data_IF_573737908362
#
_entry.id   IF_573737908362
#
_cell.length_a   1.000
_cell.length_b   1.000
_cell.length_c   1.000
_cell.angle_alpha   90.00
_cell.angle_beta   90.00
_cell.angle_gamma   90.00
#
_symmetry.space_group_name_H-M   'P 1'
#
loop_
_entity.id
_entity.type
_entity.pdbx_description
1 polymer ?
#
# COMPACT_ATOMS: atom_id res chain seq x y z
N UNK A 1 32.27 -34.10 40.77
CA UNK A 1 32.98 -35.68 40.83
C UNK A 1 33.00 -36.15 39.50
N UNK A 2 34.10 -36.44 39.09
CA UNK A 2 34.75 -36.88 37.46
C UNK A 2 33.63 -37.69 36.88
N UNK A 3 33.77 -37.42 35.73
CA UNK A 3 34.55 -38.36 34.51
C UNK A 3 33.87 -37.84 33.20
N UNK A 4 34.58 -37.40 31.96
CA UNK A 4 35.53 -37.45 31.22
C UNK A 4 35.04 -38.46 29.93
N UNK A 5 34.99 -38.28 28.94
CA UNK A 5 35.83 -39.12 27.80
C UNK A 5 35.68 -37.83 26.48
N UNK A 6 37.30 -37.57 26.31
CA UNK A 6 37.34 -37.45 25.19
C UNK A 6 37.83 -38.30 23.91
N UNK A 7 37.66 -38.13 22.72
CA UNK A 7 38.92 -38.30 21.51
C UNK A 7 38.74 -37.51 20.79
N UNK A 8 39.39 -36.33 19.91
CA UNK A 8 40.05 -36.30 18.67
C UNK A 8 41.11 -36.99 18.72
N UNK A 9 42.15 -37.04 17.25
CA UNK A 9 43.14 -35.78 16.55
C UNK A 9 43.23 -35.76 15.01
N UNK A 10 43.19 -34.44 15.40
CA UNK A 10 44.66 -33.94 14.16
C UNK A 10 44.63 -34.85 12.66
N UNK A 11 45.30 -34.51 11.48
CA UNK A 11 45.14 -33.44 10.91
C UNK A 11 46.06 -33.44 9.08
N UNK A 12 46.08 -32.96 8.14
CA UNK A 12 45.39 -31.97 7.69
C UNK A 12 45.76 -32.03 5.99
N UNK A 13 45.62 -31.40 5.02
CA UNK A 13 46.25 -31.45 3.49
C UNK A 13 45.19 -31.69 2.69
N UNK A 14 44.92 -31.40 1.82
CA UNK A 14 45.84 -30.13 0.71
C UNK A 14 44.30 -29.23 -0.34
N UNK A 15 44.49 -28.16 -0.58
CA UNK A 15 43.82 -27.27 -1.47
C UNK A 15 43.96 -28.12 -2.93
N UNK A 16 42.40 -27.90 -3.69
CA UNK A 16 43.07 -27.47 -5.16
C UNK A 16 41.76 -26.71 -5.54
N UNK A 17 41.55 -25.24 -5.73
CA UNK A 17 40.47 -24.71 -6.66
C UNK A 17 41.36 -24.50 -7.82
N UNK A 18 40.97 -23.52 -9.21
CA UNK A 18 39.48 -24.55 -9.92
C UNK A 18 39.80 -24.90 -11.30
N UNK A 19 39.18 -25.79 -11.75
CA UNK A 19 39.28 -25.76 -13.25
C UNK A 19 38.54 -24.47 -14.23
N UNK A 20 40.03 -24.04 -15.05
CA UNK A 20 39.46 -23.44 -15.88
C UNK A 20 38.63 -23.77 -17.26
N UNK A 21 37.56 -23.16 -17.25
CA UNK A 21 36.50 -24.05 -18.81
C UNK A 21 37.29 -22.88 -19.67
N UNK A 22 38.18 -23.25 -20.90
CA UNK A 22 38.23 -22.46 -22.06
C UNK A 22 37.07 -22.45 -23.13
N UNK A 23 37.00 -21.40 -24.16
CA UNK A 23 35.79 -21.39 -24.81
C UNK A 23 36.15 -22.43 -26.25
N UNK A 24 35.05 -22.99 -26.67
CA UNK A 24 35.83 -24.04 -27.78
C UNK A 24 34.49 -23.40 -29.11
N UNK A 25 35.06 -22.45 -30.03
CA UNK A 25 34.66 -21.67 -31.42
C UNK A 25 33.27 -22.64 -32.13
N UNK A 26 32.57 -22.00 -31.78
CA UNK A 26 30.99 -22.27 -33.04
C UNK A 26 30.95 -21.42 -33.95
N UNK A 27 31.53 -21.52 -34.98
CA UNK A 27 31.28 -20.26 -36.63
C UNK A 27 29.68 -19.70 -36.71
N UNK A 28 29.96 -18.45 -36.83
CA UNK A 28 28.97 -17.56 -37.36
C UNK A 28 28.75 -18.05 -38.93
N UNK A 29 27.14 -17.24 -39.19
CA UNK A 29 26.63 -17.05 -40.45
C UNK A 29 26.25 -15.81 -40.36
N UNK A 30 26.12 -15.13 -41.90
CA UNK A 30 26.02 -13.93 -42.65
C UNK A 30 25.36 -13.12 -42.36
N UNK A 31 25.45 -12.08 -42.34
CA UNK A 31 24.21 -10.80 -42.07
C UNK A 31 23.29 -10.91 -43.23
N UNK A 32 22.22 -10.37 -42.74
CA UNK A 32 21.33 -9.18 -43.24
C UNK A 32 19.61 -10.04 -44.34
N UNK A 33 18.51 -9.72 -44.82
CA UNK A 33 18.46 -8.18 -43.97
C UNK A 33 17.03 -8.17 -43.35
N UNK A 34 16.86 -6.53 -42.50
CA UNK A 34 15.71 -6.26 -42.20
C UNK A 34 13.81 -6.42 -42.77
N UNK A 35 13.07 -7.19 -41.77
CA UNK A 35 11.62 -7.49 -42.90
C UNK A 35 11.44 -5.90 -41.84
N UNK A 36 10.46 -5.16 -42.44
CA UNK A 36 9.90 -4.14 -41.57
C UNK A 36 8.45 -4.80 -41.38
N UNK A 37 7.66 -4.35 -40.00
CA UNK A 37 6.51 -4.70 -39.70
C UNK A 37 5.18 -4.40 -40.73
N UNK A 38 4.19 -5.44 -40.49
CA UNK A 38 2.74 -5.02 -41.64
C UNK A 38 2.42 -3.76 -41.16
N UNK A 39 2.27 -2.89 -42.10
CA UNK A 39 1.42 -2.06 -41.79
C UNK A 39 -0.25 -1.63 -41.41
N UNK A 40 -0.79 -1.74 -40.43
CA UNK A 40 -2.07 -2.04 -40.31
C UNK A 40 -2.97 -0.38 -40.80
N UNK A 41 -3.45 -0.63 -41.77
CA UNK A 41 -4.03 -0.12 -42.62
C UNK A 41 -5.16 0.68 -41.46
N UNK A 42 -5.83 1.54 -41.48
CA UNK A 42 -6.42 1.79 -40.35
C UNK A 42 -7.70 3.08 -41.85
N UNK A 43 -8.82 1.89 -41.50
CA UNK A 43 -10.10 1.64 -42.24
C UNK A 43 -10.60 3.58 -41.97
N UNK A 44 -10.59 4.93 -42.49
CA UNK A 44 -11.02 5.79 -42.79
C UNK A 44 -13.16 5.68 -42.72
N UNK A 45 -13.53 6.08 -42.44
CA UNK A 45 -14.64 6.33 -42.28
C UNK A 45 -14.99 7.86 -43.55
N UNK A 46 -16.00 7.55 -44.62
CA UNK A 46 -16.25 8.86 -45.57
C UNK A 46 -16.35 9.79 -45.06
N UNK A 47 -16.27 10.89 -45.37
CA UNK A 47 -17.29 12.32 -45.16
C UNK A 47 -18.43 12.43 -45.57
N UNK A 48 -19.42 12.74 -44.86
CA UNK A 48 -20.55 13.10 -45.16
C UNK A 48 -20.57 14.64 -45.73
N UNK A 49 -20.99 14.81 -47.10
CA UNK A 49 -21.08 16.33 -47.68
C UNK A 49 -22.24 17.28 -46.87
N UNK A 50 -22.41 18.27 -47.14
CA UNK A 50 -23.09 19.24 -46.76
C UNK A 50 -24.05 19.54 -47.86
N UNK A 51 -25.71 19.56 -47.62
CA UNK A 51 -26.13 20.05 -48.37
C UNK A 51 -27.16 21.10 -47.45
N UNK A 52 -27.49 22.45 -48.13
CA UNK A 52 -28.31 23.06 -48.10
C UNK A 52 -29.62 23.26 -48.01
N UNK A 53 -30.11 23.66 -46.80
CA UNK A 53 -31.66 24.52 -46.74
C UNK A 53 -32.24 24.60 -47.95
N UNK A 54 -34.10 24.22 -47.82
CA UNK A 54 -34.81 25.19 -47.26
C UNK A 54 -36.25 24.50 -47.38
N UNK A 55 -37.52 25.30 -46.75
CA UNK A 55 -38.47 25.14 -45.51
C UNK A 55 -39.80 24.44 -45.20
N UNK A 56 -39.80 24.09 -44.17
CA UNK A 56 -41.16 24.11 -43.24
C UNK A 56 -42.92 23.48 -43.62
N UNK A 57 -43.96 23.40 -42.87
CA UNK A 57 -43.61 23.55 -40.89
C UNK A 57 -44.21 22.81 -40.17
N UNK A 58 -43.78 22.99 -39.31
CA UNK A 58 -44.67 23.09 -37.90
C UNK A 58 -45.07 21.23 -37.25
N UNK A 59 -44.59 21.24 -35.54
CA UNK A 59 -45.23 21.21 -34.76
C UNK A 59 -44.02 20.88 -33.67
N UNK A 60 -44.74 21.70 -32.80
CA UNK A 60 -43.91 22.11 -31.43
C UNK A 60 -43.57 21.52 -30.36
N UNK A 61 -43.10 21.73 -29.40
CA UNK A 61 -42.52 21.12 -28.10
C UNK A 61 -41.94 19.93 -27.48
N UNK A 62 -40.97 20.04 -27.14
CA UNK A 62 -40.08 19.12 -26.10
C UNK A 62 -39.56 20.19 -25.10
N UNK A 63 -40.23 19.88 -23.67
CA UNK A 63 -40.15 20.90 -22.71
C UNK A 63 -38.65 20.07 -21.97
N UNK A 64 -37.58 21.19 -21.75
CA UNK A 64 -36.41 21.21 -21.06
C UNK A 64 -37.18 20.74 -19.77
N UNK A 65 -36.91 19.77 -18.88
CA UNK A 65 -36.63 19.61 -17.35
C UNK A 65 -35.62 19.50 -16.40
N UNK A 66 -35.92 20.45 -15.59
CA UNK A 66 -34.47 21.18 -15.03
C UNK A 66 -34.45 20.33 -13.94
N UNK A 67 -33.25 19.69 -13.20
CA UNK A 67 -33.13 19.01 -12.18
C UNK A 67 -33.97 19.88 -10.67
N UNK A 68 -34.63 18.94 -9.98
CA UNK A 68 -35.25 19.83 -9.29
C UNK A 68 -34.27 20.40 -7.77
N UNK A 69 -34.31 21.52 -6.95
CA UNK A 69 -34.01 21.84 -5.84
C UNK A 69 -33.73 20.98 -4.68
N UNK A 70 -32.85 20.93 -4.08
CA UNK A 70 -32.95 20.68 -2.68
C UNK A 70 -33.45 21.19 -1.71
N UNK A 71 -34.36 19.97 -0.47
CA UNK A 71 -35.30 20.95 0.50
C UNK A 71 -34.68 20.45 1.64
N UNK A 72 -34.54 22.23 2.42
CA UNK A 72 -33.71 22.39 3.55
C UNK A 72 -34.43 22.01 4.68
N UNK A 73 -34.17 21.24 5.49
CA UNK A 73 -35.07 21.31 7.14
C UNK A 73 -34.66 21.77 8.36
N UNK A 74 -34.92 23.01 8.35
CA UNK A 74 -34.30 23.78 9.64
C UNK A 74 -34.61 22.85 11.16
N UNK A 75 -33.69 22.68 11.95
CA UNK A 75 -34.18 22.17 13.48
C UNK A 75 -33.08 23.09 14.32
N UNK A 76 -33.99 23.88 14.74
CA UNK A 76 -33.93 24.93 16.00
C UNK A 76 -32.93 24.49 17.16
N UNK A 77 -32.30 24.86 17.81
CA UNK A 77 -31.49 24.35 19.02
C UNK A 77 -31.11 26.35 19.73
N UNK A 78 -31.43 25.92 21.30
CA UNK A 78 -31.18 27.34 22.00
C UNK A 78 -30.09 27.74 22.70
N UNK A 79 -29.62 28.79 22.90
CA UNK A 79 -28.65 29.62 23.10
C UNK A 79 -27.82 29.67 24.39
N UNK A 80 -26.74 29.78 24.31
CA UNK A 80 -25.61 29.79 25.73
C UNK A 80 -24.54 30.13 25.18
N UNK A 81 -23.44 31.24 25.84
CA UNK A 81 -23.31 32.22 25.12
C UNK A 81 -21.50 32.44 24.77
N UNK A 82 -21.32 33.42 24.19
CA UNK A 82 -20.08 34.16 24.12
C UNK A 82 -18.79 33.85 25.22
N UNK A 83 -17.67 33.83 24.33
CA UNK A 83 -16.39 34.58 24.03
C UNK A 83 -15.19 33.69 23.97
N UNK A 84 -14.94 33.50 22.61
CA UNK A 84 -13.57 34.03 22.07
C UNK A 84 -13.31 33.72 20.62
N UNK A 85 -13.13 34.60 19.72
CA UNK A 85 -12.55 34.30 17.95
C UNK A 85 -11.35 33.88 17.92
N UNK A 86 -11.08 32.81 17.42
CA UNK A 86 -10.03 32.76 16.20
C UNK A 86 -10.05 32.27 15.22
N UNK A 87 -10.70 32.57 14.18
CA UNK A 87 -11.04 31.43 13.11
C UNK A 87 -9.67 30.80 12.41
N UNK A 88 -9.79 29.20 11.59
CA UNK A 88 -9.17 28.86 10.42
C UNK A 88 -10.33 28.39 9.96
N UNK A 89 -10.58 28.56 8.72
CA UNK A 89 -11.87 27.92 7.74
C UNK A 89 -11.18 26.45 7.00
N UNK A 90 -12.02 25.52 7.67
CA UNK A 90 -12.31 24.61 6.42
C UNK A 90 -12.64 23.77 7.73
N UNK A 91 -13.90 22.97 7.10
CA UNK A 91 -14.46 21.91 7.97
C UNK A 91 -13.78 20.49 7.61
N UNK A 92 -13.06 20.26 8.28
CA UNK A 92 -12.42 18.72 8.56
C UNK A 92 -13.60 18.12 9.40
N UNK A 93 -14.61 17.28 8.68
CA UNK A 93 -15.03 15.92 9.47
C UNK A 93 -14.36 15.26 9.68
N UNK A 94 -14.22 15.27 11.42
CA UNK A 94 -13.48 14.42 12.15
C UNK A 94 -13.31 13.05 11.60
N UNK A 95 -11.98 12.81 11.53
CA UNK A 95 -11.58 11.73 10.54
C UNK A 95 -11.81 10.67 11.31
N UNK A 96 -12.56 9.71 10.70
CA UNK A 96 -12.60 8.23 11.60
C UNK A 96 -11.61 7.20 11.49
N UNK A 97 -10.85 7.44 13.19
CA UNK A 97 -9.64 6.23 13.62
C UNK A 97 -10.23 5.32 14.46
N UNK A 98 -10.00 4.67 14.43
CA UNK A 98 -9.55 3.37 15.14
C UNK A 98 -8.23 2.27 15.77
N UNK A 99 -8.58 2.17 17.15
CA UNK A 99 -6.79 2.29 17.85
C UNK A 99 -7.20 0.76 18.47
N UNK A 100 -6.54 0.13 18.46
CA UNK A 100 -6.85 -1.06 19.33
C UNK A 100 -5.46 -1.86 19.43
N UNK A 101 -5.23 -2.04 21.18
CA UNK A 101 -3.79 -2.70 21.64
C UNK A 101 -4.43 -3.92 22.61
N UNK A 102 -3.83 -4.89 22.26
CA UNK A 102 -3.58 -5.82 23.65
C UNK A 102 -2.01 -6.19 24.10
N UNK A 103 -1.81 -5.78 25.15
CA UNK A 103 -0.54 -6.27 25.69
C UNK A 103 0.75 -6.50 25.26
N UNK A 104 1.17 -6.08 24.11
CA UNK A 104 2.00 -6.13 23.34
C UNK A 104 2.28 -7.50 22.57
N UNK A 105 0.80 -8.04 21.91
CA UNK A 105 0.46 -9.04 21.01
C UNK A 105 0.53 -8.57 19.89
N UNK A 106 -0.47 -7.86 20.04
CA UNK A 106 -0.84 -7.02 18.77
C UNK A 106 -1.17 -5.64 19.01
N UNK A 107 -1.45 -4.90 17.84
CA UNK A 107 -1.65 -3.68 17.43
C UNK A 107 -2.32 -3.45 15.84
N UNK A 108 -3.57 -2.66 16.09
CA UNK A 108 -4.45 -1.74 14.74
C UNK A 108 -4.72 -0.77 14.85
N UNK A 109 -4.16 -0.42 13.41
CA UNK A 109 -4.70 1.00 13.07
C UNK A 109 -5.08 0.93 12.06
N UNK A 110 -6.59 1.64 12.02
CA UNK A 110 -7.32 2.55 10.81
C UNK A 110 -7.93 3.49 10.46
N UNK A 111 -7.51 4.13 9.63
CA UNK A 111 -7.74 5.51 9.48
C UNK A 111 -8.44 5.94 8.21
N UNK A 112 -9.83 6.10 8.26
CA UNK A 112 -10.56 6.99 7.17
C UNK A 112 -10.16 7.17 5.76
N UNK A 113 -8.88 8.26 6.15
CA UNK A 113 -8.50 9.07 5.17
C UNK A 113 -9.45 10.10 4.68
N UNK A 114 -9.19 10.58 3.33
CA UNK A 114 -10.30 11.46 2.70
C UNK A 114 -10.95 10.67 2.04
N UNK A 115 -11.40 9.47 2.18
CA UNK A 115 -12.45 8.30 1.42
C UNK A 115 -14.12 8.65 1.80
N UNK A 116 -14.92 8.29 1.49
CA UNK A 116 -16.28 8.13 1.83
C UNK A 116 -16.53 7.24 3.24
N UNK A 117 -17.40 6.33 3.39
CA UNK A 117 -17.57 5.89 4.47
C UNK A 117 -16.24 5.04 5.05
N UNK A 118 -15.98 4.73 6.10
CA UNK A 118 -14.92 3.84 6.46
C UNK A 118 -15.49 2.35 6.08
N UNK A 119 -15.28 1.92 5.04
CA UNK A 119 -15.50 0.43 4.12
C UNK A 119 -14.52 -0.79 5.05
N UNK A 120 -12.83 -0.67 5.27
CA UNK A 120 -12.04 -1.60 6.09
C UNK A 120 -13.00 -1.66 7.62
N UNK A 121 -12.59 -3.11 8.23
CA UNK A 121 -12.80 -3.19 8.94
C UNK A 121 -11.29 -4.69 9.54
N UNK A 122 -11.54 -4.82 10.83
CA UNK A 122 -10.18 -5.92 11.40
C UNK A 122 -11.06 -6.81 12.00
N UNK A 123 -10.61 -7.78 12.55
CA UNK A 123 -10.18 -8.65 13.56
C UNK A 123 -8.82 -9.17 14.05
N UNK A 124 -9.13 -9.18 15.40
CA UNK A 124 -7.85 -9.86 15.90
C UNK A 124 -8.43 -10.15 17.83
N UNK A 125 -7.62 -11.29 17.34
CA UNK A 125 -7.82 -12.48 18.66
C UNK A 125 -7.09 -12.92 19.43
N UNK A 126 -6.51 -13.19 20.66
CA UNK A 126 -5.12 -14.19 21.09
C UNK A 126 -6.18 -14.98 21.94
N UNK A 127 -6.44 -15.94 21.93
CA UNK A 127 -6.80 -17.27 22.62
C UNK A 127 -5.41 -16.97 24.22
N UNK A 128 -6.38 -16.55 25.61
CA UNK A 128 -4.98 -17.09 26.73
C UNK A 128 -5.63 -17.60 27.40
N UNK A 129 -5.66 -19.35 27.34
CA UNK A 129 -5.80 -20.20 27.93
C UNK A 129 -4.92 -20.29 29.34
N UNK A 130 -4.96 -19.68 30.18
CA UNK A 130 -4.12 -19.44 31.37
C UNK A 130 -3.71 -21.37 31.65
N UNK A 131 -4.14 -21.85 31.54
CA UNK A 131 -4.21 -23.56 31.99
C UNK A 131 -3.72 -25.11 30.78
N UNK A 132 -3.57 -24.24 29.17
CA UNK A 132 -3.43 -25.04 27.95
C UNK A 132 -2.18 -25.00 27.73
N UNK A 133 -1.41 -25.70 26.85
CA UNK A 133 -0.08 -25.50 26.54
C UNK A 133 -0.47 -25.18 24.87
N UNK A 134 -1.11 -24.48 23.68
CA UNK A 134 -2.13 -24.08 22.72
C UNK A 134 -2.14 -22.79 22.50
N UNK A 135 -1.41 -21.73 22.56
CA UNK A 135 -1.86 -20.23 22.59
C UNK A 135 -2.33 -20.45 21.26
N UNK A 136 -3.29 -20.08 20.67
CA UNK A 136 -4.17 -19.95 19.45
C UNK A 136 -3.86 -18.00 19.42
N UNK A 137 -4.24 -17.63 18.17
CA UNK A 137 -4.56 -16.27 17.69
C UNK A 137 -4.98 -16.19 16.22
N UNK A 138 -6.10 -15.01 16.05
CA UNK A 138 -6.90 -15.18 14.55
C UNK A 138 -6.44 -13.56 14.27
N UNK A 139 -5.97 -13.31 13.38
CA UNK A 139 -5.80 -11.69 13.07
C UNK A 139 -6.51 -11.57 11.62
N UNK A 140 -7.37 -10.79 11.33
CA UNK A 140 -7.67 -10.19 9.81
C UNK A 140 -7.48 -8.98 9.50
N UNK A 141 -7.15 -8.72 8.37
CA UNK A 141 -7.72 -6.91 7.52
C UNK A 141 -9.03 -7.62 6.22
N UNK A 142 -10.07 -6.77 6.39
CA UNK A 142 -11.12 -7.05 5.41
C UNK A 142 -11.14 -5.51 4.67
N UNK A 143 -10.61 -5.49 4.04
CA UNK A 143 -10.87 -4.08 3.07
C UNK A 143 -12.41 -4.05 2.04
N UNK A 144 -13.47 -3.21 2.27
CA UNK A 144 -14.81 -3.13 1.86
C UNK A 144 -14.65 -2.15 0.73
N UNK A 145 -15.32 -2.79 -0.68
CA UNK A 145 -16.00 -1.96 -1.54
C UNK A 145 -17.70 -2.13 -2.19
N UNK A 146 -18.00 -0.93 -2.06
CA UNK A 146 -19.23 -1.15 -2.64
C UNK A 146 -20.00 -0.91 -1.53
N UNK A 147 -19.79 -0.77 -0.01
CA UNK A 147 -20.24 -0.67 0.92
C UNK A 147 -19.34 -1.35 2.08
N UNK A 148 -19.71 -1.25 3.37
CA UNK A 148 -18.59 -1.90 4.21
C UNK A 148 -19.44 -3.11 5.05
N UNK A 149 -20.65 -3.78 4.72
CA UNK A 149 -21.18 -4.91 4.82
C UNK A 149 -20.86 -6.37 4.61
N UNK A 150 -19.64 -6.39 3.58
CA UNK A 150 -19.04 -7.85 3.07
C UNK A 150 -17.80 -7.88 4.57
N UNK A 151 -17.31 -6.55 5.02
CA UNK A 151 -16.21 -6.18 5.12
C UNK A 151 -16.28 -6.59 6.65
N UNK A 152 -17.66 -6.59 7.16
CA UNK A 152 -18.02 -6.38 8.95
C UNK A 152 -18.47 -7.92 8.79
N UNK A 153 -19.38 -8.66 7.97
CA UNK A 153 -19.34 -9.51 7.96
C UNK A 153 -18.19 -10.43 7.96
N UNK A 154 -17.89 -10.72 7.03
CA UNK A 154 -16.05 -10.99 7.30
C UNK A 154 -15.80 -11.38 8.78
N UNK A 155 -15.74 -9.77 8.84
CA UNK A 155 -14.73 -9.53 10.22
C UNK A 155 -15.25 -10.26 11.52
N UNK A 156 -16.79 -10.77 11.77
CA UNK A 156 -17.53 -11.07 12.51
C UNK A 156 -17.80 -12.30 12.12
N UNK A 157 -17.50 -13.04 11.18
CA UNK A 157 -17.97 -14.53 10.83
C UNK A 157 -16.47 -15.57 10.55
N UNK A 158 -15.79 -15.10 10.04
CA UNK A 158 -15.14 -15.74 9.10
C UNK A 158 -14.21 -16.89 9.77
N UNK A 159 -13.71 -16.05 11.43
CA UNK A 159 -12.85 -17.17 11.84
C UNK A 159 -13.72 -18.41 12.75
N UNK A 160 -14.59 -18.03 12.96
CA UNK A 160 -16.01 -19.08 13.47
C UNK A 160 -16.19 -20.20 12.08
N UNK A 161 -16.00 -19.90 11.02
CA UNK A 161 -16.54 -20.82 9.81
C UNK A 161 -15.08 -21.47 9.89
N UNK A 162 -14.10 -21.05 9.90
CA UNK A 162 -12.90 -21.59 9.77
C UNK A 162 -12.56 -22.60 10.47
N UNK A 163 -12.99 -22.59 12.17
CA UNK A 163 -12.49 -23.02 13.42
C UNK A 163 -14.12 -24.44 13.17
N UNK A 164 -15.09 -23.99 12.76
CA UNK A 164 -16.10 -24.95 12.20
C UNK A 164 -15.62 -25.75 11.31
N UNK A 165 -15.18 -25.44 10.07
CA UNK A 165 -14.01 -26.45 9.18
C UNK A 165 -13.20 -27.21 9.66
N UNK A 166 -12.37 -26.45 10.61
CA UNK A 166 -11.66 -27.20 11.45
C UNK A 166 -11.95 -28.45 12.16
N UNK A 167 -12.64 -28.13 12.63
CA UNK A 167 -13.63 -29.35 13.51
C UNK A 167 -14.05 -29.92 13.19
N UNK A 168 -14.54 -30.35 11.60
CA UNK A 168 -14.96 -31.52 10.77
C UNK A 168 -13.92 -31.76 10.14
N UNK A 169 -12.99 -30.77 9.82
CA UNK A 169 -11.75 -31.83 9.20
C UNK A 169 -11.06 -33.38 10.07
N UNK A 170 -10.84 -33.14 11.28
CA UNK A 170 -10.61 -33.76 12.01
C UNK A 170 -11.21 -35.33 12.23
N UNK A 171 -12.58 -35.30 11.56
CA UNK A 171 -12.93 -36.15 11.37
C UNK A 171 -13.00 -36.93 10.39
N UNK A 172 -12.66 -36.69 9.33
CA UNK A 172 -12.08 -37.11 7.74
C UNK A 172 -11.21 -38.28 7.95
N UNK A 173 -11.55 -39.33 7.07
CA UNK A 173 -10.81 -40.45 6.59
C UNK A 173 -9.65 -39.80 6.13
N UNK A 174 -9.77 -38.98 5.15
CA UNK A 174 -8.66 -38.32 4.32
C UNK A 174 -7.09 -37.82 4.81
N UNK A 175 -7.41 -37.66 5.97
CA UNK A 175 -6.12 -37.12 6.95
C UNK A 175 -6.76 -35.23 7.09
N UNK A 176 -6.41 -34.89 7.80
CA UNK A 176 -6.51 -33.46 8.01
C UNK A 176 -5.45 -32.24 7.46
N UNK A 177 -6.09 -31.23 6.76
CA UNK A 177 -5.29 -30.24 5.98
C UNK A 177 -5.91 -28.93 6.85
N UNK A 178 -4.82 -27.92 7.41
CA UNK A 178 -5.67 -26.78 7.66
C UNK A 178 -6.03 -25.80 6.48
N UNK A 179 -5.29 -26.21 5.38
CA UNK A 179 -5.38 -24.88 4.29
C UNK A 179 -6.69 -25.49 3.47
N UNK A 180 -7.32 -26.42 3.72
CA UNK A 180 -8.74 -27.41 3.42
C UNK A 180 -9.66 -26.38 4.44
N UNK A 181 -9.27 -26.39 5.46
CA UNK A 181 -10.00 -25.69 6.54
C UNK A 181 -10.38 -24.56 6.07
N UNK A 182 -9.40 -23.66 6.27
CA UNK A 182 -9.40 -22.49 5.75
C UNK A 182 -10.02 -22.35 4.47
N UNK A 183 -10.05 -22.70 3.52
CA UNK A 183 -10.46 -22.28 2.34
C UNK A 183 -12.29 -22.81 2.23
N UNK A 184 -12.78 -23.79 3.00
CA UNK A 184 -13.84 -24.01 3.58
C UNK A 184 -14.53 -22.94 4.32
N UNK A 185 -13.58 -22.55 5.18
CA UNK A 185 -14.22 -21.56 6.27
C UNK A 185 -14.45 -20.33 4.99
N UNK A 186 -13.78 -19.68 4.81
CA UNK A 186 -13.83 -18.91 3.33
C UNK A 186 -15.09 -18.95 2.71
N UNK A 187 -14.89 -19.93 1.53
CA UNK A 187 -16.37 -20.27 0.96
C UNK A 187 -17.20 -20.31 1.77
N UNK A 188 -17.26 -20.63 2.69
CA UNK A 188 -18.76 -21.16 3.80
C UNK A 188 -19.43 -19.51 3.80
N UNK A 189 -18.46 -18.96 3.88
CA UNK A 189 -18.40 -17.10 4.86
C UNK A 189 -19.23 -16.20 3.61
N UNK A 190 -18.77 -16.46 2.41
CA UNK A 190 -18.99 -15.90 1.22
C UNK A 190 -20.75 -16.77 1.00
N UNK A 191 -20.83 -18.19 0.79
CA UNK A 191 -21.78 -18.74 1.05
C UNK A 191 -23.21 -17.91 1.97
N UNK A 192 -22.89 -17.55 2.86
CA UNK A 192 -23.46 -17.33 3.87
C UNK A 192 -23.72 -15.64 3.65
N UNK A 193 -22.79 -14.68 3.48
CA UNK A 193 -23.03 -13.23 3.14
C UNK A 193 -23.86 -12.98 1.77
N UNK A 194 -23.53 -14.28 0.74
CA UNK A 194 -24.81 -14.39 -0.50
C UNK A 194 -25.88 -14.73 -0.08
N UNK A 195 -26.55 -15.36 1.00
CA UNK A 195 -27.78 -15.60 1.46
C UNK A 195 -28.46 -14.42 2.22
N UNK A 196 -27.56 -13.26 2.53
CA UNK A 196 -28.37 -12.30 3.18
C UNK A 196 -29.24 -11.53 2.08
N UNK A 197 -28.57 -11.15 0.96
CA UNK A 197 -28.74 -10.11 0.03
C UNK A 197 -28.36 -9.27 -0.05
N UNK A 198 -27.56 -8.83 1.34
CA UNK A 198 -26.37 -7.73 0.79
C UNK A 198 -25.57 -7.48 -0.55
N UNK A 199 -25.36 -6.06 -0.66
CA UNK A 199 -24.45 -5.53 -1.42
C UNK A 199 -22.99 -5.40 -0.94
N UNK A 200 -21.63 -5.50 -2.19
CA UNK A 200 -20.75 -4.55 -2.12
C UNK A 200 -19.44 -6.28 -1.88
N UNK A 201 -18.76 -5.89 -1.65
CA UNK A 201 -17.70 -7.28 -1.84
C UNK A 201 -16.09 -6.79 -0.50
N UNK A 202 -15.43 -7.18 -0.08
CA UNK A 202 -14.38 -7.18 0.89
C UNK A 202 -13.10 -8.39 0.32
N UNK A 203 -12.21 -7.38 0.41
CA UNK A 203 -10.69 -8.36 0.14
C UNK A 203 -10.65 -8.68 1.67
N UNK A 204 -9.88 -9.66 1.35
CA UNK A 204 -9.46 -10.48 2.92
C UNK A 204 -8.02 -10.94 3.30
N UNK A 205 -7.27 -10.51 4.67
CA UNK A 205 -6.35 -11.38 4.53
C UNK A 205 -5.55 -11.62 5.76
N UNK A 206 -5.80 -12.84 6.09
CA UNK A 206 -5.83 -13.39 7.36
C UNK A 206 -4.68 -14.21 7.70
N UNK A 207 -4.68 -13.93 9.33
CA UNK A 207 -3.38 -14.84 10.10
C UNK A 207 -3.83 -15.74 10.92
N UNK A 208 -3.74 -17.21 11.67
CA UNK A 208 -4.47 -17.78 11.81
C UNK A 208 -2.77 -18.88 12.81
N UNK A 209 -2.91 -18.69 13.85
CA UNK A 209 -1.59 -19.26 14.54
C UNK A 209 -2.17 -20.01 15.75
N UNK A 210 -1.61 -21.20 15.07
CA UNK A 210 -1.67 -22.60 16.48
C UNK A 210 -1.21 -23.34 16.61
N UNK A 211 -0.23 -23.80 17.70
CA UNK A 211 0.65 -24.63 17.67
C UNK A 211 2.05 -24.48 17.31
N UNK A 212 2.59 -23.14 17.13
CA UNK A 212 3.53 -22.62 16.62
C UNK A 212 3.77 -22.70 15.73
N UNK A 213 2.54 -23.16 14.99
CA UNK A 213 2.27 -22.80 13.24
C UNK A 213 1.81 -21.48 12.61
N UNK A 214 2.00 -21.05 11.92
CA UNK A 214 1.28 -19.66 11.13
C UNK A 214 0.55 -19.80 9.89
N UNK A 215 -0.22 -20.02 9.69
CA UNK A 215 -1.46 -20.22 8.48
C UNK A 215 -1.67 -18.71 7.79
N UNK A 216 -1.37 -18.19 7.04
CA UNK A 216 -1.92 -16.59 6.29
C UNK A 216 -2.22 -17.05 5.17
N UNK A 217 -3.55 -16.28 4.93
CA UNK A 217 -4.30 -16.41 3.53
C UNK A 217 -4.99 -15.65 3.50
N UNK A 218 -5.06 -15.41 2.09
CA UNK A 218 -5.30 -14.15 1.27
C UNK A 218 -6.52 -14.10 0.23
N UNK A 219 -7.48 -13.32 -0.05
CA UNK A 219 -8.40 -12.88 -1.29
C UNK A 219 -8.42 -11.96 -1.21
N UNK A 220 -8.41 -11.35 -2.79
CA UNK A 220 -7.92 -9.77 -2.46
C UNK A 220 -6.86 -9.06 -3.02
N UNK A 221 -6.61 -8.06 -3.01
CA UNK A 221 -4.98 -7.15 -2.80
C UNK A 221 -5.09 -6.47 -1.68
N UNK A 222 -5.77 -7.27 -0.32
CA UNK A 222 -4.98 -7.34 1.07
C UNK A 222 -3.29 -7.96 0.75
N UNK A 223 -2.17 -7.54 2.07
CA UNK A 223 -1.57 -8.16 1.54
C UNK A 223 -0.66 -8.25 3.38
N UNK A 224 0.20 -9.42 3.18
CA UNK A 224 0.33 -9.98 4.95
C UNK A 224 1.98 -10.37 4.27
N UNK A 225 3.06 -8.71 5.12
CA UNK A 225 4.16 -9.23 4.92
C UNK A 225 5.26 -9.81 6.59
N UNK A 226 6.10 -10.58 6.62
CA UNK A 226 6.99 -10.38 8.08
C UNK A 226 7.75 -10.46 7.52
N UNK A 227 8.61 -9.79 8.69
CA UNK A 227 9.86 -9.63 8.99
C UNK A 227 10.84 -10.84 9.11
N UNK A 228 11.60 -11.40 8.90
CA UNK A 228 12.77 -12.19 8.94
C UNK A 228 14.09 -11.77 9.20
N UNK A 229 14.50 -11.55 10.22
CA UNK A 229 15.98 -10.67 10.66
C UNK A 229 16.20 -9.88 10.03
N UNK A 230 15.15 -8.72 9.92
CA UNK A 230 14.51 -7.28 9.32
C UNK A 230 14.54 -6.89 7.78
N UNK A 231 14.52 -8.49 7.14
CA UNK A 231 14.41 -8.35 5.86
C UNK A 231 12.84 -9.13 5.56
N UNK A 232 12.06 -8.17 4.67
CA UNK A 232 11.00 -8.12 4.73
C UNK A 232 10.82 -9.16 3.58
N UNK A 233 9.85 -10.07 3.91
CA UNK A 233 9.01 -11.68 3.13
C UNK A 233 7.21 -11.43 2.72
N UNK A 234 6.62 -10.90 1.69
CA UNK A 234 5.63 -11.02 1.33
C UNK A 234 5.39 -12.86 1.48
N UNK A 235 4.38 -12.64 2.40
CA UNK A 235 3.55 -14.42 2.37
C UNK A 235 2.32 -14.88 1.55
N UNK A 236 1.98 -13.36 0.97
CA UNK A 236 0.87 -13.61 -0.02
C UNK A 236 1.08 -12.80 -1.24
N UNK A 237 0.56 -13.36 -2.03
CA UNK A 237 0.48 -12.55 -3.30
C UNK A 237 -0.92 -11.80 -3.39
N UNK A 238 -1.40 -10.78 -4.18
CA UNK A 238 -2.18 -10.08 -4.35
C UNK A 238 -3.06 -10.32 -5.41
N UNK A 239 -4.19 -10.44 -5.38
CA UNK A 239 -5.18 -10.98 -6.30
C UNK A 239 -5.63 -10.19 -7.52
N UNK A 240 -4.83 -9.99 -8.34
CA UNK A 240 -5.86 -8.63 -9.50
C UNK A 240 -6.04 -9.01 -10.75
N UNK A 241 -7.06 -8.99 -11.10
CA UNK A 241 -7.12 -9.34 -12.96
C UNK A 241 -6.50 -9.33 -13.50
N UNK A 242 -5.67 -8.88 -13.44
CA UNK A 242 -4.15 -9.07 -14.39
C UNK A 242 -3.39 -9.91 -14.08
N UNK A 243 -3.58 -10.70 -13.38
CA UNK A 243 -2.46 -11.61 -13.13
C UNK A 243 -2.77 -12.99 -14.23
N UNK A 244 -1.74 -13.44 -14.08
CA UNK A 244 -1.88 -14.43 -15.60
C UNK A 244 -2.88 -15.47 -15.25
N UNK A 245 -2.61 -15.90 -13.89
CA UNK A 245 -3.59 -17.25 -13.42
C UNK A 245 -4.86 -16.71 -13.56
N UNK A 246 -5.24 -15.71 -12.48
CA UNK A 246 -6.44 -15.03 -12.34
C UNK A 246 -7.39 -14.97 -14.10
N UNK A 247 -6.78 -14.13 -14.69
CA UNK A 247 -7.22 -13.44 -16.34
C UNK A 247 -7.02 -15.02 -16.67
N UNK A 248 -6.74 -15.55 -17.21
CA UNK A 248 -7.30 -17.27 -17.84
C UNK A 248 -8.47 -17.97 -16.89
N UNK A 249 -8.18 -17.85 -15.26
CA UNK A 249 -9.66 -18.36 -15.11
C UNK A 249 -11.46 -17.71 -15.06
N UNK A 250 -10.68 -16.64 -15.43
CA UNK A 250 -11.75 -15.50 -15.61
C UNK A 250 -12.51 -15.68 -17.27
N UNK A 251 -11.51 -15.89 -18.47
CA UNK A 251 -11.58 -16.29 -19.34
C UNK A 251 -12.17 -16.92 -19.87
N UNK A 252 -11.67 -18.42 -19.03
CA UNK A 252 -11.69 -19.68 -19.25
C UNK A 252 -13.52 -19.86 -19.19
N UNK A 253 -13.95 -18.72 -18.09
CA UNK A 253 -15.61 -18.71 -17.61
C UNK A 253 -15.90 -17.56 -18.25
N UNK A 254 -15.36 -17.21 -19.43
CA UNK A 254 -16.39 -16.38 -20.47
C UNK A 254 -16.51 -14.91 -20.23
N UNK A 255 -15.16 -14.63 -18.75
CA UNK A 255 -15.38 -12.94 -18.01
C UNK A 255 -14.45 -12.36 -19.24
N UNK A 256 -14.06 -10.79 -18.99
CA UNK A 256 -13.25 -10.52 -20.01
C UNK A 256 -12.76 -9.34 -18.66
N UNK A 257 -11.62 -9.08 -18.91
CA UNK A 257 -10.88 -8.20 -18.19
C UNK A 257 -10.62 -6.94 -19.10
N UNK A 258 -10.73 -5.77 -18.40
CA UNK A 258 -10.51 -4.47 -19.36
C UNK A 258 -9.15 -3.55 -18.50
N UNK A 259 -8.51 -2.78 -19.02
CA UNK A 259 -7.30 -2.13 -18.69
C UNK A 259 -7.91 -0.56 -19.09
N UNK A 260 -8.17 0.18 -18.19
CA UNK A 260 -9.14 1.42 -17.60
C UNK A 260 -8.34 2.53 -16.98
N UNK A 261 -7.66 3.22 -17.24
CA UNK A 261 -6.68 3.99 -16.86
C UNK A 261 -5.31 3.91 -16.08
N UNK A 262 -4.70 2.29 -16.57
CA UNK A 262 -3.51 1.54 -16.04
C UNK A 262 -4.59 0.61 -15.01
N UNK A 263 -5.56 0.53 -14.46
CA UNK A 263 -6.48 -0.13 -13.64
C UNK A 263 -6.81 -1.73 -14.88
N UNK A 264 -6.82 -2.50 -14.38
CA UNK A 264 -7.23 -3.64 -15.15
C UNK A 264 -8.62 -4.05 -13.60
N UNK A 265 -9.77 -4.19 -15.13
CA UNK A 265 -10.58 -4.63 -14.33
C UNK A 265 -11.69 -5.75 -14.72
N UNK A 266 -12.21 -6.91 -13.98
CA UNK A 266 -13.22 -7.69 -14.23
C UNK A 266 -14.76 -6.85 -14.53
N UNK A 267 -15.12 -7.11 -16.30
CA UNK A 267 -16.10 -6.43 -16.67
C UNK A 267 -16.36 -5.40 -16.45
N UNK A 268 -14.80 -4.81 -16.63
CA UNK A 268 -14.61 -3.07 -16.78
C UNK A 268 -15.17 -2.72 -15.31
N UNK A 269 -15.35 -2.90 -14.47
CA UNK A 269 -16.17 -2.69 -12.75
C UNK A 269 -15.13 -3.12 -11.92
N UNK A 270 -14.61 -4.21 -11.80
CA UNK A 270 -13.81 -4.71 -10.20
C UNK A 270 -12.47 -4.81 -10.15
N UNK A 271 -11.60 -4.07 -9.89
CA UNK A 271 -10.56 -4.16 -9.64
C UNK A 271 -9.45 -5.09 -9.04
N UNK A 272 -10.41 -6.34 -8.55
CA UNK A 272 -10.00 -7.65 -7.92
C UNK A 272 -10.43 -8.48 -8.18
N UNK A 273 -9.40 -9.79 -7.91
CA UNK A 273 -10.47 -11.08 -8.21
C UNK A 273 -10.81 -12.20 -7.56
N UNK A 274 -10.19 -12.01 -6.46
CA UNK A 274 -11.13 -12.68 -5.55
C UNK A 274 -11.55 -11.98 -4.00
N UNK A 275 -12.54 -12.46 -3.48
CA UNK A 275 -12.87 -11.62 -2.32
C UNK A 275 -14.07 -12.49 -1.40
N UNK A 276 -14.97 -11.57 -0.66
CA UNK A 276 -16.01 -12.20 -0.22
C UNK A 276 -17.13 -11.35 -1.07
N UNK A 277 -18.33 -11.44 -1.03
CA UNK A 277 -19.39 -10.68 -1.65
C UNK A 277 -19.08 -10.96 -3.32
N UNK A 278 -19.56 -9.49 -3.39
CA UNK A 278 -19.76 -9.51 -5.40
C UNK A 278 -20.34 -9.92 -5.83
N UNK A 279 -21.74 -10.47 -5.42
CA UNK A 279 -22.57 -11.46 -6.07
C UNK A 279 -22.94 -11.28 -7.50
N UNK A 280 -22.83 -10.13 -8.20
CA UNK A 280 -23.50 -9.88 -9.54
C UNK A 280 -21.68 -10.57 -10.39
N UNK A 281 -20.45 -10.63 -9.97
CA UNK A 281 -19.68 -10.78 -10.07
C UNK A 281 -18.76 -12.02 -9.37
N UNK A 282 -19.77 -12.95 -8.77
CA UNK A 282 -19.17 -14.19 -8.61
C UNK A 282 -18.80 -15.13 -9.03
N UNK A 283 -19.43 -15.37 -10.24
CA UNK A 283 -18.85 -16.57 -11.48
C UNK A 283 -17.53 -16.27 -11.63
N UNK A 284 -16.62 -15.20 -11.42
CA UNK A 284 -15.46 -14.03 -12.05
C UNK A 284 -14.75 -14.15 -10.26
N UNK A 285 -15.09 -13.58 -9.63
CA UNK A 285 -14.63 -13.51 -7.94
C UNK A 285 -14.93 -14.23 -7.13
N UNK A 286 -13.52 -15.16 -6.75
CA UNK A 286 -13.67 -16.61 -6.07
C UNK A 286 -13.81 -16.24 -4.56
N UNK A 287 -13.95 -16.64 -3.51
CA UNK A 287 -13.79 -16.45 -2.14
C UNK A 287 -12.87 -17.58 -1.62
N UNK A 288 -12.10 -18.20 -2.59
CA UNK A 288 -10.82 -19.20 -2.47
C UNK A 288 -9.83 -18.25 -1.92
N UNK A 289 -9.56 -18.63 -0.70
CA UNK A 289 -8.17 -17.71 -0.37
C UNK A 289 -6.98 -18.72 -0.89
N UNK A 290 -5.73 -18.24 -1.02
CA UNK A 290 -4.12 -18.91 -1.41
C UNK A 290 -3.88 -18.77 0.04
N UNK A 291 -3.38 -19.90 0.99
CA UNK A 291 -2.83 -19.90 2.01
C UNK A 291 -1.31 -20.19 1.57
N UNK A 292 -0.20 -19.66 2.83
CA UNK A 292 0.51 -20.44 3.21
C UNK A 292 0.85 -20.80 4.62
N UNK A 293 1.32 -21.84 4.75
CA UNK A 293 1.74 -22.43 6.02
C UNK A 293 3.13 -22.52 6.68
N UNK A 294 3.56 -22.03 7.96
CA UNK A 294 4.84 -22.34 7.95
C UNK A 294 5.36 -21.97 9.69
N UNK A 295 6.43 -22.83 9.85
CA UNK A 295 6.63 -23.21 11.51
C UNK A 295 7.64 -21.36 11.83
N UNK A 296 6.77 -20.78 12.77
CA UNK A 296 7.21 -19.89 13.72
C UNK A 296 8.19 -20.14 14.45
N UNK A 297 9.74 -19.66 14.01
CA UNK A 297 10.87 -19.38 14.30
C UNK A 297 11.35 -18.55 14.75
N UNK A 298 12.33 -18.40 15.73
CA UNK A 298 13.65 -16.68 16.24
C UNK A 298 13.93 -16.32 15.25
N UNK A 299 13.76 -16.33 14.39
CA UNK A 299 14.36 -15.25 13.05
C UNK A 299 12.81 -14.69 12.60
N UNK A 300 11.70 -15.07 12.71
CA UNK A 300 10.31 -14.49 12.67
C UNK A 300 9.66 -13.45 13.53
N UNK A 301 10.35 -12.06 13.40
CA UNK A 301 10.26 -11.47 14.53
C UNK A 301 9.15 -10.46 14.32
N UNK A 302 8.13 -9.88 13.39
CA UNK A 302 6.71 -9.80 13.70
C UNK A 302 5.93 -9.54 12.39
N UNK A 303 4.83 -9.77 11.94
CA UNK A 303 3.79 -9.97 10.93
C UNK A 303 3.02 -8.76 11.06
N UNK A 304 3.06 -8.47 9.35
CA UNK A 304 1.93 -7.01 9.20
C UNK A 304 0.90 -7.51 8.39
N UNK A 305 -0.16 -7.14 8.93
CA UNK A 305 -1.53 -7.11 7.81
C UNK A 305 -1.83 -5.79 7.35
N UNK A 306 -2.19 -5.67 5.85
CA UNK A 306 -2.78 -4.10 5.69
C UNK A 306 -3.02 -4.40 4.16
N UNK A 307 -4.98 -3.18 4.15
CA UNK A 307 -5.39 -3.34 3.09
C UNK A 307 -4.21 -2.63 1.95
N UNK A 308 -4.66 -2.82 0.82
CA UNK A 308 -4.00 -2.18 -0.22
C UNK A 308 -3.70 -0.48 -0.04
N UNK A 309 -4.41 0.31 0.42
CA UNK A 309 -4.57 1.72 1.36
C UNK A 309 -3.00 2.32 1.76
N UNK A 310 -2.73 0.94 2.44
CA UNK A 310 -0.58 0.76 2.85
C UNK A 310 -0.01 0.92 1.32
N UNK A 311 -0.33 -0.52 0.88
CA UNK A 311 0.66 -1.36 0.16
C UNK A 311 0.66 -0.56 -1.18
N UNK A 312 -0.01 0.11 -1.78
CA UNK A 312 0.09 0.95 -2.97
C UNK A 312 0.85 2.15 -2.55
N UNK A 313 1.71 2.46 -1.50
CA UNK A 313 2.56 3.47 -1.11
C UNK A 313 3.59 3.46 -0.62
N UNK A 314 3.39 2.00 0.18
CA UNK A 314 4.53 1.71 0.93
C UNK A 314 4.99 0.55 0.81
N UNK A 315 6.53 -0.05 0.32
CA UNK A 315 7.46 -0.57 -0.25
C UNK A 315 7.14 -2.49 1.14
N UNK A 316 7.39 -3.15 1.06
CA UNK A 316 7.09 -4.33 1.72
C UNK A 316 8.46 -4.00 2.78
N UNK A 317 9.75 -3.98 2.49
CA UNK A 317 10.99 -3.22 3.26
C UNK A 317 10.28 -2.38 3.71
N UNK A 318 10.00 -1.05 3.24
CA UNK A 318 9.94 0.04 3.92
C UNK A 318 9.07 0.00 5.40
N UNK A 319 8.20 -1.04 5.17
CA UNK A 319 7.15 -0.88 6.40
C UNK A 319 8.02 -1.60 7.30
N UNK A 320 8.57 -2.69 7.19
CA UNK A 320 9.62 -3.23 8.19
C UNK A 320 10.51 -2.28 8.68
N UNK A 321 11.35 -1.81 8.01
CA UNK A 321 12.20 -0.54 8.12
C UNK A 321 11.81 0.23 9.34
N UNK A 322 10.12 0.69 9.08
CA UNK A 322 9.80 0.97 9.84
C UNK A 322 9.13 0.76 11.69
N UNK A 323 8.44 -0.40 11.36
CA UNK A 323 8.13 -1.62 12.52
C UNK A 323 9.27 -1.75 13.20
N UNK A 324 10.50 -2.37 12.46
CA UNK A 324 11.37 -3.31 13.55
C UNK A 324 11.76 -2.63 15.19
N UNK A 325 12.19 -1.09 14.27
CA UNK A 325 12.86 0.02 15.53
C UNK A 325 11.87 0.03 16.62
N UNK A 326 10.65 -0.30 16.63
CA UNK A 326 9.53 -0.33 17.33
C UNK A 326 9.22 -1.61 18.45
N UNK A 327 9.82 -2.65 17.95
CA UNK A 327 9.49 -4.16 18.24
C UNK A 327 10.54 -4.92 18.61
N UNK A 328 11.61 -4.72 17.91
CA UNK A 328 12.44 -5.96 17.77
C UNK A 328 13.91 -4.98 18.89
N UNK A 329 14.41 -5.77 19.92
CA UNK A 329 14.90 -4.83 20.76
C UNK A 329 15.53 -4.14 21.37
N UNK A 330 13.76 -4.24 21.94
CA UNK A 330 13.13 -2.71 22.65
C UNK A 330 12.88 -3.28 24.36
N UNK A 331 13.27 -2.81 25.46
CA UNK A 331 12.60 -3.26 26.71
C UNK A 331 11.34 -3.37 27.12
N UNK A 332 10.54 -2.16 26.25
CA UNK A 332 9.29 -1.76 26.04
C UNK A 332 8.66 -1.24 24.86
N UNK A 333 8.54 -2.66 23.97
CA UNK A 333 7.75 -2.48 22.61
C UNK A 333 6.37 -1.25 22.38
N UNK A 334 6.46 -0.57 21.42
CA UNK A 334 5.91 0.94 21.18
C UNK A 334 5.03 0.29 19.87
N UNK A 335 4.28 -0.26 20.24
CA UNK A 335 3.47 -1.27 18.82
C UNK A 335 2.84 -0.24 18.31
N UNK A 336 2.07 1.00 19.16
CA UNK A 336 1.24 1.89 18.41
C UNK A 336 1.43 2.97 18.02
N UNK A 337 2.92 3.11 18.25
CA UNK A 337 3.62 3.91 17.36
C UNK A 337 4.22 3.75 16.29
N UNK A 338 4.53 2.42 16.09
CA UNK A 338 5.05 1.25 14.64
C UNK A 338 4.00 2.29 13.94
N UNK A 339 2.50 1.53 14.03
CA UNK A 339 1.65 1.23 13.11
C UNK A 339 0.94 2.73 12.71
N UNK A 340 0.46 3.55 13.49
CA UNK A 340 0.63 5.48 13.31
C UNK A 340 1.32 5.45 12.49
N UNK A 341 2.96 5.27 12.63
CA UNK A 341 4.02 5.63 12.03
C UNK A 341 4.07 5.23 10.21
N UNK A 342 3.51 4.04 10.16
CA UNK A 342 3.37 3.09 8.92
C UNK A 342 2.11 3.82 8.01
N UNK A 343 1.23 3.83 8.74
CA UNK A 343 -0.17 4.41 8.05
C UNK A 343 -0.02 6.03 7.91
N UNK A 344 0.75 7.04 8.29
CA UNK A 344 1.35 8.17 8.35
C UNK A 344 2.50 7.95 6.72
N UNK A 345 2.63 7.52 6.81
CA UNK A 345 3.71 6.98 4.62
C UNK A 345 2.64 6.78 4.15
N UNK A 346 0.99 6.07 3.96
CA UNK A 346 0.31 5.74 3.68
C UNK A 346 -0.55 6.92 3.10
N UNK A 347 0.29 8.36 3.16
CA UNK A 347 -0.49 9.19 3.24
C UNK A 347 -0.46 10.21 1.63
N UNK A 348 -1.71 10.13 0.97
CA UNK A 348 -1.16 9.96 -0.63
C UNK A 348 -1.08 11.72 -0.82
N UNK A 349 0.00 11.76 -0.77
CA UNK A 349 0.81 12.90 -1.36
C UNK A 349 0.51 13.66 -2.70
N UNK A 350 0.10 13.25 -3.52
CA UNK A 350 -0.49 13.50 -4.97
C UNK A 350 -1.38 14.55 -5.06
N UNK A 351 -2.36 14.93 -3.51
CA UNK A 351 -3.10 16.15 -3.22
C UNK A 351 -2.90 17.10 -2.32
N UNK A 352 -1.69 17.09 -2.03
CA UNK A 352 -0.56 17.62 -1.46
C UNK A 352 -0.24 18.86 -2.03
N UNK A 353 -1.07 19.92 -1.95
CA UNK A 353 -1.00 21.43 -2.63
C UNK A 353 0.15 22.23 -2.58
N UNK A 354 0.60 21.75 -1.04
CA UNK A 354 1.22 22.66 0.32
C UNK A 354 2.18 21.79 0.33
N UNK A 355 3.89 21.57 0.44
CA UNK A 355 4.92 20.69 1.53
C UNK A 355 5.98 21.23 2.08
N UNK A 356 6.43 21.20 3.19
CA UNK A 356 7.64 21.21 3.92
C UNK A 356 8.33 20.53 4.54
N UNK A 357 9.73 20.06 3.65
CA UNK A 357 10.50 19.02 3.92
C UNK A 357 11.27 19.98 4.75
N UNK A 358 11.88 19.60 5.97
CA UNK A 358 13.23 19.70 6.95
C UNK A 358 13.74 18.48 7.99
N UNK A 359 14.79 18.24 7.91
CA UNK A 359 15.37 16.82 8.65
C UNK A 359 16.48 17.35 9.33
N UNK A 360 15.80 16.81 11.08
CA UNK A 360 16.55 16.87 12.05
C UNK A 360 17.50 15.89 12.05
N UNK A 361 18.63 16.31 11.85
CA UNK A 361 20.00 15.42 12.54
C UNK A 361 20.26 15.35 13.65
N UNK A 362 20.47 14.32 14.51
CA UNK A 362 20.47 14.35 16.02
C UNK A 362 22.20 13.91 15.98
N UNK A 363 22.72 13.40 15.20
CA UNK A 363 24.33 13.04 15.36
C UNK A 363 24.57 12.52 13.61
N UNK A 364 26.05 12.59 13.69
CA UNK A 364 26.32 12.07 11.93
C UNK A 364 27.65 10.82 12.27
N UNK A 365 27.13 9.82 12.02
CA UNK A 365 27.80 8.69 11.69
C UNK A 365 28.12 9.11 9.87
N UNK A 366 29.08 8.64 9.30
CA UNK A 366 29.60 8.36 7.89
C UNK A 366 28.59 7.49 6.69
N UNK A 367 28.52 6.12 7.53
CA UNK A 367 27.16 5.38 7.15
C UNK A 367 25.90 5.76 6.82
N UNK A 368 25.18 6.92 7.39
CA UNK A 368 24.45 7.98 7.62
C UNK A 368 23.90 7.90 6.16
N UNK A 369 24.64 8.65 6.04
CA UNK A 369 24.64 10.03 4.73
C UNK A 369 24.18 9.42 3.04
N UNK A 370 24.69 8.23 3.17
CA UNK A 370 23.91 8.04 1.63
C UNK A 370 22.53 7.07 1.68
N UNK A 371 22.57 6.56 3.07
CA UNK A 371 20.48 6.13 3.63
C UNK A 371 20.04 7.26 3.84
N UNK A 372 20.48 8.61 3.95
CA UNK A 372 19.42 9.57 4.17
C UNK A 372 19.61 10.47 2.56
N UNK A 373 20.63 10.07 2.04
CA UNK A 373 20.58 10.48 0.52
C UNK A 373 19.03 10.18 -0.05
N UNK A 374 19.40 8.34 0.07
CA UNK A 374 18.47 7.48 -0.88
C UNK A 374 17.07 8.19 -0.30
N UNK A 375 16.49 8.37 1.11
CA UNK A 375 15.00 8.77 1.56
C UNK A 375 14.97 10.11 1.09
N UNK A 376 15.86 11.14 1.28
CA UNK A 376 15.59 12.15 0.67
C UNK A 376 15.39 12.45 -1.14
N UNK A 377 15.74 11.40 -1.52
CA UNK A 377 15.29 11.61 -2.82
C UNK A 377 14.10 10.61 -3.31
N UNK A 378 13.68 9.72 -2.36
CA UNK A 378 12.46 9.08 -2.71
C UNK A 378 11.55 10.17 -1.76
N UNK A 379 11.74 10.86 -1.18
CA UNK A 379 10.70 11.58 -0.37
C UNK A 379 10.13 13.07 -1.52
N UNK A 380 11.54 13.41 -2.56
CA UNK A 380 11.50 14.64 -3.42
C UNK A 380 10.28 13.48 -4.49
N UNK A 381 10.67 12.55 -5.16
CA UNK A 381 10.23 12.03 -5.85
C UNK A 381 8.36 11.51 -5.77
N UNK A 382 7.79 11.79 -4.44
CA UNK A 382 7.11 11.31 -3.79
C UNK A 382 5.85 13.47 -4.19
N UNK A 383 6.77 14.07 -4.30
CA UNK A 383 6.34 15.60 -3.94
C UNK A 383 6.77 16.30 -5.48
N UNK A 384 6.89 15.04 -6.52
CA UNK A 384 7.18 16.06 -7.69
C UNK A 384 5.99 17.13 -8.33
N UNK A 385 4.74 16.79 -7.67
CA UNK A 385 3.68 17.35 -8.21
C UNK A 385 3.06 18.37 -7.60
N UNK A 386 3.32 18.70 -6.45
CA UNK A 386 3.08 19.50 -5.14
C UNK A 386 3.06 21.41 -5.96
N UNK A 387 2.34 22.08 -5.79
CA UNK A 387 1.87 23.55 -5.80
C UNK A 387 2.97 24.53 -5.33
N UNK A 388 3.08 23.62 -3.93
CA UNK A 388 4.16 24.42 -3.14
C UNK A 388 5.15 23.64 -2.68
N UNK A 389 6.48 23.92 -2.81
CA UNK A 389 7.23 23.00 -2.12
C UNK A 389 8.31 23.99 -1.26
N UNK A 390 8.70 24.07 0.16
CA UNK A 390 9.43 24.25 1.24
C UNK A 390 10.56 23.46 1.31
N UNK A 391 11.95 24.01 1.34
CA UNK A 391 12.96 22.67 1.86
C UNK A 391 13.76 23.54 2.68
N UNK A 392 14.08 22.59 4.13
CA UNK A 392 15.11 22.99 5.06
C UNK A 392 16.15 22.81 4.92
N UNK A 393 17.24 23.41 5.92
CA UNK A 393 18.92 23.62 5.54
C UNK A 393 19.55 22.39 5.63
N UNK A 394 19.25 21.42 6.47
CA UNK A 394 19.58 19.99 6.33
C UNK A 394 18.95 18.97 4.98
N UNK A 395 18.02 19.41 5.01
CA UNK A 395 17.42 18.41 3.64
C UNK A 395 18.44 19.20 2.30
N UNK A 396 18.70 20.43 2.05
CA UNK A 396 18.96 21.09 0.85
C UNK A 396 20.72 20.94 1.38
N UNK A 397 21.41 20.53 2.05
CA UNK A 397 22.97 19.80 2.00
C UNK A 397 23.15 18.05 2.14
N UNK A 398 21.79 17.62 1.83
CA UNK A 398 22.05 16.34 1.45
C UNK A 398 21.44 16.01 0.15
N UNK A 399 21.13 17.31 -0.29
CA UNK A 399 20.44 17.12 -1.98
C UNK A 399 21.87 18.02 -2.04
N UNK A 400 22.68 18.91 -1.94
CA UNK A 400 23.67 19.23 -2.54
C UNK A 400 24.65 17.85 -2.69
N UNK A 401 24.53 17.05 -1.50
CA UNK A 401 25.39 16.18 -1.26
C UNK A 401 25.34 15.17 -2.88
N UNK A 402 24.10 14.90 -3.45
CA UNK A 402 23.49 14.07 -4.25
C UNK A 402 23.32 14.57 -5.49
N UNK A 403 24.09 15.94 -5.72
CA UNK A 403 24.17 17.04 -6.69
C UNK A 403 25.93 16.68 -7.27
N UNK A 404 26.59 16.74 -6.04
CA UNK A 404 28.13 16.75 -6.58
C UNK A 404 28.21 15.28 -6.67
N UNK A 405 27.50 14.03 -6.09
CA UNK A 405 27.52 12.64 -6.43
C UNK A 405 26.78 12.25 -7.99
N UNK A 406 26.53 13.50 -8.73
CA UNK A 406 25.29 13.21 -9.70
C UNK A 406 24.61 12.69 -9.53
N UNK A 407 24.13 12.29 -8.53
CA UNK A 407 22.67 11.41 -8.43
C UNK A 407 21.51 11.51 -9.37
N UNK A 408 20.82 11.46 -10.28
CA UNK A 408 19.73 11.53 -10.58
C UNK A 408 18.26 12.07 -9.66
N UNK A 409 18.14 13.57 -10.52
CA UNK A 409 16.76 13.76 -9.88
C UNK A 409 15.30 13.97 -10.40
N UNK A 410 14.35 13.86 -9.73
CA UNK A 410 12.75 14.41 -10.53
C UNK A 410 13.13 15.52 -10.91
N UNK A 411 12.01 15.34 -12.25
CA UNK A 411 11.38 17.08 -12.83
C UNK A 411 9.90 17.16 -11.82
N UNK A 412 10.32 17.96 -11.32
CA UNK A 412 9.26 18.67 -10.29
C UNK A 412 8.21 20.00 -11.24
N UNK A 413 6.82 19.40 -10.64
CA UNK A 413 5.71 20.32 -11.72
C UNK A 413 5.17 21.32 -10.39
N UNK A 414 6.62 22.17 -9.66
CA UNK A 414 5.93 23.24 -8.77
C UNK A 414 5.95 24.34 -9.28
N UNK A 415 4.70 25.07 -8.79
CA UNK A 415 4.60 26.72 -8.76
C UNK A 415 5.51 27.48 -7.84
N UNK A 416 5.25 27.19 -6.73
CA UNK A 416 5.70 28.24 -5.63
C UNK A 416 7.36 26.93 -4.79
N UNK A 417 8.24 27.78 -4.87
CA UNK A 417 9.82 26.91 -4.23
C UNK A 417 10.14 28.02 -2.65
N UNK A 418 10.54 27.41 -1.83
CA UNK A 418 10.74 28.25 -0.99
C UNK A 418 12.23 27.40 -0.48
N UNK A 419 13.01 28.10 0.05
CA UNK A 419 14.30 27.52 0.73
C UNK A 419 14.82 28.48 2.23
N UNK A 420 14.58 27.37 2.86
CA UNK A 420 14.58 27.74 4.73
C UNK A 420 16.10 27.60 4.95
N UNK A 421 16.88 28.35 4.48
CA UNK A 421 18.43 27.99 4.62
C UNK A 421 19.40 29.19 5.36
N UNK A 422 20.63 29.57 5.62
CA UNK A 422 21.77 30.05 5.51
C UNK A 422 22.11 29.72 4.28
N UNK A 423 22.71 30.96 3.44
CA UNK A 423 23.48 30.30 2.15
C UNK A 423 25.03 29.77 2.60
N UNK A 424 25.01 29.03 1.91
CA UNK A 424 26.77 28.74 2.01
C UNK A 424 27.07 27.64 0.97
N UNK A 425 28.42 27.36 0.81
CA UNK A 425 29.02 26.66 -0.39
C UNK A 425 28.09 25.18 -0.47
N UNK A 426 27.92 24.89 1.03
CA UNK A 426 27.09 23.67 1.02
C UNK A 426 25.40 23.43 1.05
N UNK A 427 25.10 24.20 0.34
CA UNK A 427 23.49 24.47 -0.01
C UNK A 427 23.07 24.61 -1.75
N UNK A 428 24.45 25.94 -2.02
CA UNK A 428 24.40 26.04 -3.31
C UNK A 428 24.04 24.89 -4.28
N UNK A 429 24.80 23.94 -3.96
CA UNK A 429 24.45 22.86 -5.64
C UNK A 429 23.21 22.03 -5.61
N UNK A 430 22.79 22.04 -4.04
CA UNK A 430 21.08 21.14 -4.25
C UNK A 430 20.31 22.48 -4.77
N UNK A 431 20.39 23.94 -4.35
CA UNK A 431 19.58 24.93 -4.60
C UNK A 431 19.31 25.13 -6.34
N UNK A 432 20.73 25.08 -6.93
CA UNK A 432 20.91 25.30 -8.22
C UNK A 432 19.90 23.93 -9.00
N UNK A 433 20.35 22.97 -8.60
CA UNK A 433 19.86 21.30 -9.01
C UNK A 433 18.15 21.33 -8.84
N UNK A 434 17.53 21.85 -7.72
CA UNK A 434 15.97 22.02 -7.49
C UNK A 434 15.67 23.22 -8.55
N UNK A 435 16.05 24.37 -9.01
CA UNK A 435 15.65 25.32 -9.80
C UNK A 435 15.85 24.82 -10.91
N UNK A 436 16.96 23.69 -11.03
CA UNK A 436 17.16 23.29 -13.00
C UNK A 436 15.44 22.63 -13.34
N UNK A 437 15.24 21.67 -12.18
CA UNK A 437 14.27 20.60 -12.34
C UNK A 437 13.04 21.23 -12.00
N UNK A 438 12.85 22.50 -11.95
CA UNK A 438 11.32 22.86 -11.78
C UNK A 438 11.10 23.78 -12.37
N UNK A 439 11.26 23.64 -13.64
CA UNK A 439 10.65 24.78 -14.90
C UNK A 439 9.44 25.90 -14.61
N UNK A 440 8.47 25.54 -13.65
CA UNK A 440 7.24 25.74 -13.92
C UNK A 440 6.80 26.72 -12.85
N UNK A 441 8.50 26.74 -11.72
CA UNK A 441 8.94 28.05 -10.78
C UNK A 441 7.81 29.14 -10.97
N UNK A 442 7.19 30.31 -10.15
CA UNK A 442 6.83 31.19 -10.52
C UNK A 442 7.23 32.08 -9.64
N UNK A 443 7.15 31.78 -8.01
CA UNK A 443 7.70 32.51 -7.18
C UNK A 443 8.43 31.29 -6.43
N UNK A 444 9.52 32.50 -6.07
CA UNK A 444 10.80 31.84 -5.11
C UNK A 444 11.14 32.46 -3.94
N UNK A 445 11.16 32.08 -3.20
CA UNK A 445 11.49 32.65 -1.55
C UNK A 445 12.60 31.90 -0.87
N UNK A 446 13.32 32.37 -0.47
CA UNK A 446 14.78 32.37 0.49
C UNK A 446 14.63 32.91 1.62
N UNK A 447 14.53 32.14 2.40
CA UNK A 447 14.78 32.77 4.17
C UNK A 447 15.94 32.28 4.65
N UNK A 448 16.67 33.09 4.47
CA UNK A 448 17.91 32.52 5.01
C UNK A 448 18.12 33.12 6.71
N UNK A 449 18.08 32.25 7.42
CA UNK A 449 18.04 32.45 9.14
C UNK A 449 19.50 32.94 9.10
N UNK A 450 19.62 34.22 9.59
CA UNK A 450 20.82 35.15 9.86
C UNK A 450 21.02 34.87 11.58
N UNK A 451 22.62 34.84 11.88
CA UNK A 451 22.39 34.49 13.36
C UNK A 451 22.05 35.74 14.49
N UNK A 452 21.64 36.95 13.60
CA UNK A 452 21.03 38.15 13.81
C UNK A 452 20.05 38.68 13.39
N UNK A 453 19.04 38.99 13.90
CA UNK A 453 17.71 39.38 13.57
C UNK A 453 17.38 39.61 12.18
N UNK A 454 16.38 39.36 11.50
CA UNK A 454 15.92 39.52 9.86
C UNK A 454 15.67 41.00 9.82
N UNK A 455 16.58 41.61 8.84
CA UNK A 455 16.31 42.60 7.85
C UNK A 455 15.81 42.09 6.31
N UNK A 456 14.80 42.50 6.08
CA UNK A 456 14.01 42.37 4.96
C UNK A 456 14.63 42.49 4.04
N UNK A 457 15.41 42.10 2.97
CA UNK A 457 15.86 42.16 1.67
C UNK A 457 14.34 43.25 1.02
N UNK A 458 14.09 43.85 0.63
CA UNK A 458 13.61 44.75 -0.37
C UNK A 458 13.74 45.07 -1.73
N UNK A 459 13.24 44.28 -2.54
CA UNK A 459 13.18 44.85 -3.86
C UNK A 459 14.06 43.25 -4.90
#
# INVERSE_FOLDING_TARGET
>A
MNRSVIMSPESPVFFQSPLVFSPTSVKTPSSSPRSTPPKLSMVACPPRKLIETTPSPDFDSVLKRKRPPMLDLITVAPPVPSWCNTTVKTPEKAAEVVEAEKDGYYFVYCKRGRRGPMEDRYFAEVESDDEGPRKKAFFGVFDGHGGSNAAEFAAMNLRNNIEAAMAGERSREDGYSIERAIRDGYNKTDEDFLKEGSKGGACCVTALISNGELAVSNAGDCRAVISRGGVAEALTTDHNPSQANELKRIEALGGYVDCCNGVWRIQGTLAVSRGIGDRYLKKWVIAEPETRTLRIKPELEFLILASDGLWDKVTNQEAVDVVRPYCVGVENPKTLSACKKLAELSFDVSYVTEASLDIRIQSFEEMEVELLLVKALEMLEKLRNVEKLTLGSNFLKIISLAELQRVPFPMFNVKDLTFKAMLSQYVIPGIVRMLQNSPQVKNLTLHTKDIHGTIPLKD
#
